data_IF_312039119926
#
_entry.id   IF_312039119926
#
_cell.length_a   1.000
_cell.length_b   1.000
_cell.length_c   1.000
_cell.angle_alpha   90.00
_cell.angle_beta   90.00
_cell.angle_gamma   90.00
#
_symmetry.space_group_name_H-M   'P 1'
#
loop_
_entity.id
_entity.type
_entity.pdbx_description
1 polymer ?
#
# COMPACT_ATOMS: atom_id res chain seq x y z
N UNK A 1 -1.56 5.86 4.72
CA UNK A 1 -2.24 5.12 5.63
C UNK A 1 -3.72 5.02 5.38
N UNK A 2 -4.29 3.84 5.58
CA UNK A 2 -5.70 3.96 4.86
C UNK A 2 -6.83 4.23 6.08
N UNK A 3 -7.79 5.21 5.90
CA UNK A 3 -9.15 5.10 6.59
C UNK A 3 -9.87 4.20 6.65
N UNK A 4 -10.26 3.75 8.01
CA UNK A 4 -11.26 2.38 7.57
C UNK A 4 -12.34 2.93 6.76
N UNK A 5 -13.13 4.21 7.10
CA UNK A 5 -14.30 4.09 6.12
C UNK A 5 -14.30 4.52 5.13
N UNK A 6 -12.79 3.77 4.50
CA UNK A 6 -12.38 3.94 2.57
C UNK A 6 -12.73 3.04 2.36
N UNK A 7 -13.14 2.06 2.78
CA UNK A 7 -13.60 0.63 2.64
C UNK A 7 -15.11 0.42 2.06
N UNK A 8 -16.14 1.73 2.34
CA UNK A 8 -16.94 1.76 2.18
C UNK A 8 -17.74 2.83 0.91
N UNK A 9 -16.23 2.99 0.35
CA UNK A 9 -16.11 3.92 -1.11
C UNK A 9 -15.36 3.40 -2.21
N UNK A 10 -15.16 1.99 -2.15
CA UNK A 10 -14.43 1.08 -3.15
C UNK A 10 -15.44 0.77 -3.98
N UNK A 11 -15.62 1.73 -5.38
CA UNK A 11 -16.36 0.77 -6.30
C UNK A 11 -15.92 0.60 -8.08
N UNK A 12 -15.88 0.14 -8.49
CA UNK A 12 -15.40 -0.10 -10.11
C UNK A 12 -14.65 0.93 -10.48
N UNK A 13 -15.37 2.43 -10.02
CA UNK A 13 -14.34 3.85 -10.25
C UNK A 13 -12.83 3.98 -9.91
N UNK A 14 -12.40 2.92 -8.41
CA UNK A 14 -11.52 3.58 -7.77
C UNK A 14 -10.49 3.38 -8.70
N UNK A 15 -9.49 4.29 -8.74
CA UNK A 15 -8.04 4.36 -9.51
C UNK A 15 -7.65 2.90 -8.70
N UNK A 16 -6.56 2.98 -9.48
CA UNK A 16 -5.54 1.51 -9.29
C UNK A 16 -5.12 2.11 -7.98
N UNK A 17 -4.58 1.21 -7.17
CA UNK A 17 -3.99 1.22 -5.58
C UNK A 17 -2.48 0.61 -5.37
N UNK A 18 -2.05 1.39 -4.72
CA UNK A 18 -0.93 0.87 -4.24
C UNK A 18 -0.90 0.76 -2.35
N UNK A 19 -0.56 -0.41 -2.02
CA UNK A 19 -0.96 -0.58 -0.46
C UNK A 19 0.22 -1.00 -0.22
N UNK A 20 0.38 -0.70 1.70
CA UNK A 20 1.57 -1.51 1.76
C UNK A 20 1.64 -1.00 3.73
N UNK A 21 1.34 -2.31 4.47
CA UNK A 21 1.71 -2.29 5.85
C UNK A 21 2.53 -3.06 6.48
N UNK A 22 2.34 -3.00 8.04
CA UNK A 22 3.01 -4.25 8.06
C UNK A 22 2.63 -4.85 9.30
N UNK A 23 2.71 -6.13 9.81
CA UNK A 23 1.75 -6.79 10.64
C UNK A 23 2.08 -6.10 12.38
N UNK A 24 3.02 -5.17 12.45
CA UNK A 24 3.42 -4.84 13.90
C UNK A 24 2.43 -3.50 14.20
N UNK A 25 1.99 -3.34 13.06
CA UNK A 25 1.57 -2.02 13.02
C UNK A 25 0.46 -2.31 14.51
N UNK A 26 0.37 -1.03 15.25
CA UNK A 26 -0.64 -0.82 16.26
C UNK A 26 -1.61 -0.30 16.20
N UNK A 27 -1.73 0.79 15.14
CA UNK A 27 -2.64 1.48 15.36
C UNK A 27 -3.70 1.22 13.78
N UNK A 28 -3.14 0.68 12.81
CA UNK A 28 -3.80 0.33 11.82
C UNK A 28 -4.05 -1.64 11.71
N UNK A 29 -4.85 -2.25 11.87
CA UNK A 29 -4.34 -3.50 12.06
C UNK A 29 -3.88 -3.68 10.68
N UNK A 30 -3.25 -5.01 10.27
CA UNK A 30 -2.99 -5.53 8.87
C UNK A 30 -4.60 -6.12 8.36
N UNK A 31 -5.43 -6.67 9.28
CA UNK A 31 -6.65 -7.19 9.00
C UNK A 31 -7.74 -5.84 7.82
N UNK A 32 -7.49 -4.49 8.21
CA UNK A 32 -7.77 -3.65 7.71
C UNK A 32 -7.76 -3.27 6.26
N UNK A 33 -5.99 -3.66 6.16
CA UNK A 33 -5.73 -3.60 4.76
C UNK A 33 -5.69 -4.88 3.64
N UNK A 34 -6.15 -5.84 4.35
CA UNK A 34 -6.48 -7.37 4.05
C UNK A 34 -8.12 -7.02 3.41
N UNK A 35 -9.07 -6.61 4.14
CA UNK A 35 -10.14 -5.93 3.94
C UNK A 35 -10.09 -4.95 2.37
N UNK A 36 -9.34 -3.85 2.85
CA UNK A 36 -9.26 -2.76 1.72
C UNK A 36 -8.91 -3.75 0.37
N UNK A 37 -7.93 -4.61 0.36
CA UNK A 37 -7.54 -5.24 -0.87
C UNK A 37 -8.76 -6.55 -1.27
N UNK A 38 -9.05 -6.82 -0.77
CA UNK A 38 -10.32 -7.92 -1.04
C UNK A 38 -11.45 -7.09 -2.04
N UNK A 39 -11.96 -5.83 -1.18
CA UNK A 39 -12.44 -4.98 -1.69
C UNK A 39 -12.31 -4.29 -3.52
N UNK A 40 -11.25 -4.20 -3.57
CA UNK A 40 -10.77 -3.65 -4.76
C UNK A 40 -10.55 -4.76 -5.46
N UNK A 41 -10.40 -6.28 -5.43
CA UNK A 41 -10.23 -7.18 -5.91
C UNK A 41 -12.03 -7.59 -6.15
N UNK A 42 -12.77 -7.88 -5.36
CA UNK A 42 -14.24 -7.58 -5.73
C UNK A 42 -14.72 -6.43 -7.04
N UNK A 43 -14.26 -5.10 -7.13
CA UNK A 43 -14.51 -4.63 -7.91
C UNK A 43 -13.67 -4.26 -9.30
N UNK A 44 -12.94 -5.46 -9.47
CA UNK A 44 -12.05 -5.62 -10.69
C UNK A 44 -10.92 -4.36 -10.60
N UNK A 45 -10.45 -3.11 -9.70
CA UNK A 45 -9.74 -2.46 -9.45
C UNK A 45 -8.11 -3.22 -9.48
N UNK A 46 -7.10 -2.93 -9.92
CA UNK A 46 -6.04 -3.49 -10.03
C UNK A 46 -5.73 -2.42 -8.43
N UNK A 47 -4.12 -3.52 -8.00
CA UNK A 47 -4.12 -2.92 -6.83
C UNK A 47 -2.31 -3.75 -6.76
N UNK A 48 -1.25 -3.55 -5.69
CA UNK A 48 -0.67 -4.07 -5.35
C UNK A 48 -0.33 -3.95 -4.28
N UNK A 49 0.11 -4.98 -3.68
CA UNK A 49 0.18 -5.14 -1.77
C UNK A 49 1.41 -5.65 -1.32
N UNK A 50 1.94 -4.80 -0.39
CA UNK A 50 3.19 -5.54 0.50
C UNK A 50 3.00 -5.65 1.22
N UNK A 51 3.17 -6.62 2.50
CA UNK A 51 2.83 -6.72 3.56
C UNK A 51 4.26 -7.51 4.49
N UNK A 52 5.08 -6.21 5.13
CA UNK A 52 6.12 -6.96 5.69
C UNK A 52 5.54 -7.17 7.80
N UNK A 53 6.92 -8.22 7.76
CA UNK A 53 6.62 -8.61 9.14
C UNK A 53 6.46 -7.81 10.39
N UNK A 54 7.98 -6.65 9.83
CA UNK A 54 8.17 -5.81 10.92
C UNK A 54 7.97 -4.36 10.70
N UNK A 55 7.73 -3.55 11.38
CA UNK A 55 7.87 -2.08 11.75
C UNK A 55 6.94 -1.38 12.18
N UNK A 56 6.82 -0.72 13.50
CA UNK A 56 5.84 0.09 13.96
C UNK A 56 5.11 0.98 13.17
N UNK A 57 4.01 1.48 13.48
CA UNK A 57 2.96 2.79 12.94
C UNK A 57 3.99 3.90 12.86
N UNK A 58 3.81 4.68 11.47
CA UNK A 58 4.78 5.70 11.83
C UNK A 58 6.36 5.63 10.49
N UNK A 59 7.07 4.26 10.66
CA UNK A 59 8.13 4.42 10.22
C UNK A 59 7.54 4.87 8.08
N UNK A 60 7.62 6.06 8.25
CA UNK A 60 7.01 7.15 7.22
C UNK A 60 8.62 7.19 5.99
N UNK A 61 8.28 7.35 4.84
CA UNK A 61 8.78 8.29 4.19
C UNK A 61 9.44 9.17 4.70
N UNK A 62 8.83 10.27 5.59
CA UNK A 62 9.05 11.27 6.06
C UNK A 62 10.54 10.72 7.53
N UNK A 63 10.66 10.10 7.69
CA UNK A 63 11.58 9.43 9.08
C UNK A 63 12.65 8.70 7.89
N UNK A 64 13.32 9.15 7.02
CA UNK A 64 14.31 8.48 6.73
C UNK A 64 15.51 8.09 7.02
N UNK A 65 16.02 8.65 8.11
CA UNK A 65 16.86 7.91 9.24
C UNK A 65 16.50 6.66 9.98
N UNK A 66 15.42 6.29 10.30
CA UNK A 66 15.16 5.56 10.73
C UNK A 66 15.07 4.28 9.22
N UNK A 67 14.87 4.69 8.36
CA UNK A 67 14.86 3.47 7.54
C UNK A 67 16.22 2.49 7.42
N UNK A 68 17.21 3.38 7.64
CA UNK A 68 18.29 2.55 8.12
C UNK A 68 18.47 1.81 8.98
N UNK A 69 17.64 1.72 9.79
CA UNK A 69 17.38 0.77 11.06
C UNK A 69 16.26 -0.39 10.07
N UNK A 70 15.43 -0.38 9.21
CA UNK A 70 14.60 -1.30 9.03
C UNK A 70 14.72 -1.15 7.69
N UNK A 71 16.04 -1.87 6.73
CA UNK A 71 16.48 -2.05 5.75
C UNK A 71 15.26 -2.76 4.49
N UNK A 72 14.47 -3.69 5.09
CA UNK A 72 13.51 -4.20 4.29
C UNK A 72 12.18 -3.69 3.95
N UNK A 73 11.65 -2.68 5.19
CA UNK A 73 10.82 -2.06 5.37
C UNK A 73 10.43 -0.92 3.98
N UNK A 74 11.95 -0.61 4.23
CA UNK A 74 12.30 0.50 3.33
C UNK A 74 11.86 0.37 1.57
N UNK A 75 11.96 -0.68 1.45
CA UNK A 75 12.01 -1.32 -0.11
C UNK A 75 10.42 -0.63 -0.51
N UNK A 76 9.46 -0.53 0.22
CA UNK A 76 7.95 -0.30 -0.51
C UNK A 76 8.43 0.91 -0.96
N UNK A 77 9.34 1.87 -1.14
CA UNK A 77 9.72 3.13 -1.71
C UNK A 77 10.30 3.06 -2.65
N UNK A 78 10.71 1.78 -3.11
CA UNK A 78 11.27 1.47 -4.34
C UNK A 78 10.48 0.72 -4.95
N UNK A 79 9.39 0.12 -4.61
CA UNK A 79 8.15 -0.55 -5.81
C UNK A 79 7.51 0.47 -5.55
N UNK A 80 7.06 1.35 -4.47
CA UNK A 80 5.65 2.39 -5.40
C UNK A 80 6.57 3.03 -6.46
N UNK A 81 7.51 3.11 -6.37
CA UNK A 81 8.21 4.08 -7.38
C UNK A 81 7.75 3.09 -9.11
N UNK A 82 8.56 1.74 -8.79
CA UNK A 82 8.02 0.71 -9.70
C UNK A 82 6.48 0.82 -10.54
N UNK A 83 5.86 0.55 -9.57
CA UNK A 83 4.39 0.50 -9.51
C UNK A 83 3.79 1.75 -10.33
N UNK A 84 4.60 2.59 -10.10
CA UNK A 84 3.96 4.34 -10.55
C UNK A 84 4.58 3.93 -12.07
N UNK A 85 5.90 4.05 -12.00
CA UNK A 85 6.25 4.13 -13.44
C UNK A 85 5.68 2.72 -14.75
N UNK A 86 5.35 1.49 -14.34
CA UNK A 86 4.95 0.46 -15.12
C UNK A 86 3.46 1.00 -15.26
N UNK A 87 2.66 1.49 -14.34
CA UNK A 87 1.09 2.40 -14.27
C UNK A 87 1.23 3.34 -15.41
N UNK A 88 2.17 3.94 -15.19
CA UNK A 88 2.00 5.37 -16.61
C UNK A 88 2.26 4.83 -18.10
N UNK A 89 3.33 3.77 -17.52
CA UNK A 89 3.66 3.62 -19.29
C UNK A 89 2.82 2.37 -19.82
N UNK A 90 1.85 2.04 -19.00
CA UNK A 90 0.52 0.91 -19.47
C UNK A 90 -0.23 2.13 -20.15
N UNK A 91 -0.53 3.38 -19.34
CA UNK A 91 -1.22 4.16 -19.86
C UNK A 91 -0.98 4.92 -21.16
N UNK A 92 0.03 4.96 -21.31
CA UNK A 92 0.43 6.05 -22.51
C UNK A 92 0.08 4.69 -23.73
N UNK A 93 0.79 3.65 -23.30
CA UNK A 93 0.93 2.78 -24.64
C UNK A 93 -0.72 1.90 -25.32
N UNK A 94 -1.46 2.65 -24.20
CA UNK A 94 -2.66 2.27 -24.57
C UNK A 94 -3.90 3.29 -25.40
#
# INVERSE_FOLDING_TARGET
>A
MLSFHLLYHIDSHTPPTFLWTTVEDELVPVENTLMFAQGLQKNGVSYELHIYPHGRHGLTLGKMETNEDHPHLATWVNLSKMWLSELFEFKISR
#
